data_IF_595526354122
#
_entry.id   IF_595526354122
#
_cell.length_a   1.000
_cell.length_b   1.000
_cell.length_c   1.000
_cell.angle_alpha   90.00
_cell.angle_beta   90.00
_cell.angle_gamma   90.00
#
_symmetry.space_group_name_H-M   'P 1'
#
loop_
_entity.id
_entity.type
_entity.pdbx_description
1 polymer ?
#
# COMPACT_ATOMS: atom_id res chain seq x y z
N UNK A 1 -28.12 -34.87 -17.80
CA UNK A 1 -28.20 -34.55 -16.86
C UNK A 1 -27.29 -35.33 -15.62
N UNK A 2 -26.11 -34.47 -15.32
CA UNK A 2 -25.30 -34.98 -13.91
C UNK A 2 -24.59 -33.69 -13.60
N UNK A 3 -25.37 -33.51 -12.57
CA UNK A 3 -24.79 -32.19 -11.57
C UNK A 3 -23.90 -32.93 -10.97
N UNK A 4 -22.62 -32.90 -11.19
CA UNK A 4 -21.80 -33.20 -10.12
C UNK A 4 -20.51 -31.98 -9.58
N UNK A 5 -21.89 -32.05 -8.18
CA UNK A 5 -21.12 -31.42 -7.24
C UNK A 5 -19.86 -30.56 -7.21
N UNK A 6 -19.91 -29.23 -6.69
CA UNK A 6 -19.31 -27.95 -6.55
C UNK A 6 -19.06 -28.24 -5.25
N UNK A 7 -17.86 -29.55 -4.77
CA UNK A 7 -17.44 -29.77 -3.59
C UNK A 7 -15.95 -29.01 -3.51
N UNK A 8 -16.08 -27.94 -2.97
CA UNK A 8 -14.87 -27.06 -2.48
C UNK A 8 -13.65 -28.19 -2.55
N UNK A 9 -12.76 -27.56 -3.59
CA UNK A 9 -11.11 -27.81 -3.64
C UNK A 9 -10.55 -27.56 -2.18
N UNK A 10 -10.10 -28.68 -1.03
CA UNK A 10 -10.06 -28.17 -0.05
C UNK A 10 -8.40 -28.29 -0.89
N UNK A 11 -8.02 -27.07 -1.33
CA UNK A 11 -6.30 -26.78 -1.05
C UNK A 11 -5.80 -27.28 0.04
N UNK A 12 -4.92 -28.14 -0.12
CA UNK A 12 -4.01 -28.02 1.49
C UNK A 12 -3.31 -27.19 1.59
N UNK A 13 -3.87 -26.41 2.25
CA UNK A 13 -3.25 -25.12 2.97
C UNK A 13 -2.58 -25.42 4.34
N UNK A 14 -1.28 -24.93 4.11
CA UNK A 14 -0.49 -24.88 5.58
C UNK A 14 -1.48 -23.60 6.68
N UNK A 15 -1.57 -24.13 7.64
CA UNK A 15 -2.39 -23.55 8.76
C UNK A 15 -1.71 -23.69 9.85
N UNK A 16 -1.32 -21.89 9.76
CA UNK A 16 -0.19 -21.38 10.77
C UNK A 16 -0.77 -20.72 11.98
N UNK A 17 -0.66 -20.56 13.17
CA UNK A 17 -1.59 -19.89 13.97
C UNK A 17 -0.58 -18.67 14.97
N UNK A 18 -0.74 -18.01 14.43
CA UNK A 18 -0.06 -16.89 15.04
C UNK A 18 -0.49 -16.03 16.14
N UNK A 19 0.78 -16.15 17.23
CA UNK A 19 0.19 -15.86 18.95
C UNK A 19 0.84 -15.02 19.27
N UNK A 20 0.58 -13.78 20.01
CA UNK A 20 1.67 -12.76 21.08
C UNK A 20 1.14 -11.66 20.05
N UNK A 21 0.19 -11.57 19.23
CA UNK A 21 -0.14 -10.23 18.14
C UNK A 21 -0.82 -9.22 19.62
N UNK A 22 -0.46 -7.78 19.95
CA UNK A 22 -0.26 -7.06 20.71
C UNK A 22 -1.90 -6.09 20.14
N UNK A 23 -3.03 -5.54 21.17
CA UNK A 23 -3.81 -5.37 20.93
C UNK A 23 -4.01 -4.36 19.66
N UNK A 24 -2.60 -2.96 19.53
CA UNK A 24 -2.31 -2.51 18.61
C UNK A 24 -2.25 -2.51 17.59
N UNK A 25 -1.39 -3.82 17.06
CA UNK A 25 -1.28 -4.58 15.72
C UNK A 25 -2.65 -4.88 15.67
N UNK A 26 -3.41 -5.77 16.04
CA UNK A 26 -5.17 -6.74 15.64
C UNK A 26 -5.80 -5.48 15.88
N UNK A 27 -6.11 -4.34 15.88
CA UNK A 27 -6.84 -2.69 15.54
C UNK A 27 -6.21 -2.78 14.37
N UNK A 28 -4.26 -2.11 14.00
CA UNK A 28 -4.18 -1.77 12.59
C UNK A 28 -4.66 -2.70 11.56
N UNK A 29 -4.46 -4.57 11.63
CA UNK A 29 -4.74 -5.02 10.89
C UNK A 29 -6.30 -5.27 10.67
N UNK A 30 -7.14 -5.06 11.47
CA UNK A 30 -8.65 -4.66 10.99
C UNK A 30 -8.94 -3.61 10.40
N UNK A 31 -8.35 -2.67 11.06
CA UNK A 31 -8.60 -0.89 9.93
C UNK A 31 -8.10 -1.40 8.71
N UNK A 32 -7.44 -1.56 8.00
CA UNK A 32 -6.47 -2.26 7.03
C UNK A 32 -7.10 -3.15 6.03
N UNK A 33 -7.92 -4.49 7.13
CA UNK A 33 -9.05 -5.38 6.21
C UNK A 33 -9.98 -4.77 5.76
N UNK A 34 -10.38 -3.75 6.71
CA UNK A 34 -11.88 -3.17 6.81
C UNK A 34 -11.73 -1.86 5.33
N UNK A 35 -10.31 -1.16 5.11
CA UNK A 35 -10.31 -0.33 3.91
C UNK A 35 -10.14 -0.68 3.13
N UNK A 36 -9.47 -1.95 2.89
CA UNK A 36 -8.79 -2.74 1.77
C UNK A 36 -10.21 -3.77 1.06
N UNK A 37 -11.02 -3.73 1.82
CA UNK A 37 -12.06 -4.82 1.57
C UNK A 37 -11.65 -6.24 1.32
N UNK A 38 -10.70 -6.77 2.41
CA UNK A 38 -10.43 -7.76 2.20
C UNK A 38 -10.28 -8.97 3.79
N UNK A 39 -10.36 -10.08 3.78
CA UNK A 39 -10.42 -10.92 5.10
C UNK A 39 -9.10 -10.30 5.42
N UNK A 40 -9.21 -10.83 7.46
CA UNK A 40 -8.17 -10.34 8.10
C UNK A 40 -7.11 -11.51 7.72
N UNK A 41 -7.00 -12.34 7.15
CA UNK A 41 -6.47 -13.50 7.35
C UNK A 41 -5.49 -12.68 5.56
N UNK A 42 -6.31 -12.41 4.32
CA UNK A 42 -5.71 -11.95 3.51
C UNK A 42 -4.60 -10.69 3.87
N UNK A 43 -5.17 -10.23 4.44
CA UNK A 43 -4.44 -8.79 4.90
C UNK A 43 -3.13 -9.25 5.82
N UNK A 44 -3.05 -9.98 6.61
CA UNK A 44 -1.64 -10.63 7.27
C UNK A 44 -1.20 -11.68 6.74
N UNK A 45 -1.12 -12.48 5.58
CA UNK A 45 -0.45 -13.43 4.33
C UNK A 45 0.18 -12.05 3.56
N UNK A 46 -0.72 -10.97 3.35
CA UNK A 46 0.17 -9.72 2.49
C UNK A 46 1.13 -9.37 3.35
N UNK A 47 0.79 -8.88 4.74
CA UNK A 47 2.13 -8.30 5.64
C UNK A 47 3.26 -9.42 5.41
N UNK A 48 2.89 -10.35 6.14
CA UNK A 48 3.66 -11.50 6.26
C UNK A 48 4.98 -11.52 5.53
N UNK A 49 4.45 -11.68 3.90
CA UNK A 49 4.99 -11.71 2.90
C UNK A 49 5.95 -10.46 2.32
N UNK A 50 5.43 -9.43 2.47
CA UNK A 50 6.27 -8.40 2.31
C UNK A 50 7.50 -7.98 3.46
N UNK A 51 7.13 -8.23 4.88
CA UNK A 51 8.03 -8.53 5.62
C UNK A 51 9.20 -9.81 5.81
N UNK A 52 8.38 -11.07 5.13
CA UNK A 52 9.65 -11.67 4.98
C UNK A 52 10.24 -11.96 3.72
N UNK A 53 10.30 -11.01 2.56
CA UNK A 53 10.45 -11.36 1.49
C UNK A 53 12.09 -10.03 1.37
N UNK A 54 13.06 -10.81 0.87
CA UNK A 54 14.27 -10.16 1.06
C UNK A 54 14.14 -8.90 -0.39
N UNK A 55 13.65 -9.93 -1.37
CA UNK A 55 13.84 -9.18 -2.63
C UNK A 55 12.50 -9.44 -3.01
N UNK A 56 11.42 -8.59 -1.98
CA UNK A 56 11.01 -7.71 -3.05
C UNK A 56 10.58 -5.91 -2.42
N UNK A 57 11.56 -5.88 -2.92
CA UNK A 57 12.02 -4.29 -3.21
C UNK A 57 10.32 -3.20 -2.82
N UNK A 58 10.28 -2.19 -2.23
CA UNK A 58 9.01 -1.81 -2.39
C UNK A 58 9.27 -1.14 -3.93
N UNK A 59 7.60 -1.57 -4.73
CA UNK A 59 7.05 -1.61 -5.99
C UNK A 59 8.16 0.00 -6.46
N UNK A 60 9.37 -0.32 -6.91
CA UNK A 60 10.01 0.50 -7.89
C UNK A 60 9.07 1.62 -8.75
N UNK A 61 8.65 2.87 -8.38
CA UNK A 61 7.56 3.32 -9.79
C UNK A 61 8.53 4.25 -10.57
N UNK A 62 8.96 3.98 -12.05
CA UNK A 62 9.50 4.46 -12.86
C UNK A 62 7.98 4.91 -14.01
N UNK A 63 7.18 5.41 -13.60
CA UNK A 63 5.89 5.87 -14.35
C UNK A 63 6.66 7.50 -14.42
N UNK A 64 7.41 8.12 -13.59
CA UNK A 64 7.77 9.75 -13.92
C UNK A 64 9.37 9.46 -14.16
N UNK A 65 9.98 8.63 -14.56
CA UNK A 65 11.41 8.95 -14.91
C UNK A 65 11.54 9.53 -16.26
N UNK A 66 10.85 9.41 -17.10
CA UNK A 66 10.85 10.61 -18.65
C UNK A 66 10.76 12.04 -17.99
N UNK A 67 9.92 12.28 -17.05
CA UNK A 67 9.68 13.51 -16.60
C UNK A 67 11.19 14.19 -16.02
N UNK A 68 11.76 13.08 -15.49
CA UNK A 68 13.29 13.79 -15.26
C UNK A 68 14.23 14.65 -15.96
N UNK A 69 14.22 16.11 -15.63
CA UNK A 69 15.41 16.83 -16.52
C UNK A 69 14.71 17.36 -17.31
N UNK A 70 13.39 16.75 -17.53
CA UNK A 70 12.64 17.71 -19.06
C UNK A 70 11.77 19.14 -18.57
N UNK A 71 12.70 19.87 -17.63
CA UNK A 71 11.65 21.25 -17.25
C UNK A 71 12.55 22.00 -18.10
N UNK A 72 11.20 22.78 -18.97
CA UNK A 72 11.76 23.72 -19.60
C UNK A 72 11.85 25.30 -19.03
N UNK A 73 12.33 26.23 -19.04
CA UNK A 73 12.20 27.15 -18.59
C UNK A 73 11.67 27.93 -18.82
N UNK A 74 10.64 28.39 -18.08
CA UNK A 74 9.16 29.52 -18.18
C UNK A 74 9.05 30.08 -17.28
N UNK A 75 9.22 31.57 -17.46
CA UNK A 75 9.54 32.62 -16.65
C UNK A 75 8.28 33.17 -15.57
N UNK A 76 7.09 32.46 -16.31
CA UNK A 76 5.89 32.63 -15.54
C UNK A 76 5.45 31.05 -14.28
N UNK A 77 5.51 30.14 -14.74
CA UNK A 77 5.99 29.29 -13.88
C UNK A 77 7.06 28.97 -13.09
N UNK A 78 8.21 29.56 -13.34
CA UNK A 78 9.08 30.21 -11.94
C UNK A 78 9.38 31.36 -11.28
N UNK A 79 8.06 32.36 -11.63
CA UNK A 79 7.59 33.37 -11.12
C UNK A 79 6.79 32.58 -10.01
N UNK A 80 5.91 31.81 -10.26
CA UNK A 80 4.82 31.32 -9.05
C UNK A 80 5.37 30.31 -8.61
N UNK A 81 6.29 29.28 -9.33
CA UNK A 81 7.00 28.32 -8.19
C UNK A 81 7.93 29.58 -7.05
N UNK A 82 8.56 30.70 -6.92
CA UNK A 82 9.28 31.32 -5.96
C UNK A 82 7.99 32.46 -5.01
N UNK A 83 7.05 32.13 -5.81
CA UNK A 83 6.16 33.07 -4.87
C UNK A 83 5.53 31.63 -3.86
N UNK A 84 5.52 30.30 -3.98
CA UNK A 84 5.15 29.47 -3.04
C UNK A 84 6.33 29.19 -1.77
N UNK A 85 7.38 29.75 -2.13
CA UNK A 85 8.15 29.75 -1.32
C UNK A 85 8.49 30.37 -0.31
N UNK A 86 7.68 31.16 -0.39
CA UNK A 86 7.18 32.38 0.61
C UNK A 86 6.09 31.40 1.85
N UNK A 87 6.54 31.20 2.58
CA UNK A 87 5.31 30.61 4.23
C UNK A 87 4.68 31.91 4.49
N UNK A 88 3.42 31.70 4.33
CA UNK A 88 2.07 32.30 5.19
C UNK A 88 1.69 31.78 6.00
N UNK A 89 2.87 32.88 6.98
CA UNK A 89 2.39 32.47 8.74
C UNK A 89 1.21 32.80 9.52
N UNK A 90 0.03 33.08 8.75
CA UNK A 90 -1.16 33.66 9.30
C UNK A 90 -2.00 32.41 8.85
N UNK A 91 -1.38 31.49 7.78
CA UNK A 91 -2.45 30.11 7.40
C UNK A 91 -1.38 28.84 7.74
N UNK A 92 -0.53 29.04 8.54
CA UNK A 92 0.34 28.16 9.24
C UNK A 92 0.30 27.94 11.05
N UNK A 93 -0.82 29.05 11.58
CA UNK A 93 -0.93 28.63 13.19
C UNK A 93 -2.70 27.98 13.22
#
# INVERSE_FOLDING_TARGET
MNTKCAYIVVMDSMQDTIRGILPWMDERLRAKAKRERKSLNAVAVEILMRGLNPDNPEPEYHDMDDLIGTWAHDPGTDEALASMDTIDEELWR
#
